data_IF_578286176596
#
_entry.id   IF_578286176596
#
_cell.length_a   1.000
_cell.length_b   1.000
_cell.length_c   1.000
_cell.angle_alpha   90.00
_cell.angle_beta   90.00
_cell.angle_gamma   90.00
#
_symmetry.space_group_name_H-M   'P 1'
#
loop_
_entity.id
_entity.type
_entity.pdbx_description
1 polymer ?
#
# COMPACT_ATOMS: atom_id res chain seq x y z
N UNK A 1 23.48 23.36 50.83
CA UNK A 1 22.03 23.84 51.84
C UNK A 1 20.73 24.19 51.97
N UNK A 2 20.52 23.07 51.63
CA UNK A 2 18.85 22.43 52.30
C UNK A 2 18.99 23.43 53.52
N UNK A 3 17.54 23.97 53.56
CA UNK A 3 16.36 22.67 53.49
C UNK A 3 15.02 23.42 53.86
N UNK A 4 14.13 22.74 53.62
CA UNK A 4 12.48 22.58 54.02
C UNK A 4 12.05 23.79 54.61
N UNK A 5 10.33 23.79 54.42
CA UNK A 5 9.70 24.09 55.25
C UNK A 5 7.81 24.09 54.05
N UNK A 6 7.09 23.66 54.27
CA UNK A 6 6.31 23.07 55.21
C UNK A 6 5.33 24.50 55.67
N UNK A 7 4.00 24.45 55.27
CA UNK A 7 3.41 25.13 55.75
C UNK A 7 1.67 23.87 56.19
N UNK A 8 0.44 23.90 57.10
CA UNK A 8 0.16 23.12 57.44
C UNK A 8 -1.24 23.57 58.41
N UNK A 9 -2.34 22.56 58.43
CA UNK A 9 -4.31 23.11 58.62
C UNK A 9 -4.44 24.13 58.59
N UNK A 10 -5.47 24.56 59.50
CA UNK A 10 -6.43 24.09 60.40
C UNK A 10 -7.38 22.79 59.62
N UNK A 11 -7.61 22.39 60.33
CA UNK A 11 -8.22 21.55 61.76
C UNK A 11 -10.06 22.11 61.93
N UNK A 12 -11.05 21.68 61.51
CA UNK A 12 -12.05 20.42 62.72
C UNK A 12 -13.23 21.71 63.10
N UNK A 13 -14.18 20.86 64.12
CA UNK A 13 -14.51 19.75 64.34
C UNK A 13 -15.80 19.78 63.82
N UNK A 14 -16.65 18.45 64.38
CA UNK A 14 -16.72 17.47 65.58
C UNK A 14 -18.08 16.91 65.68
N UNK A 15 -18.27 16.36 66.78
CA UNK A 15 -19.33 15.46 66.87
C UNK A 15 -19.76 13.68 66.10
N UNK A 16 -19.34 12.80 67.05
CA UNK A 16 -20.03 11.74 67.35
C UNK A 16 -21.32 11.38 67.84
N UNK A 17 -22.23 10.67 67.86
CA UNK A 17 -21.77 8.75 67.83
C UNK A 17 -23.04 8.21 67.21
N UNK A 18 -22.43 6.37 67.18
CA UNK A 18 -23.31 5.44 67.51
C UNK A 18 -24.51 4.86 66.46
N UNK A 19 -23.77 4.15 65.58
CA UNK A 19 -24.69 2.82 65.11
C UNK A 19 -24.23 1.65 65.02
N UNK A 20 -24.55 0.59 64.90
CA UNK A 20 -24.07 -0.93 64.87
C UNK A 20 -23.85 -1.49 63.19
N UNK A 21 -23.31 -2.33 63.02
CA UNK A 21 -23.00 -2.57 61.75
C UNK A 21 -23.95 -3.43 61.30
N UNK A 22 -24.75 -2.96 59.97
CA UNK A 22 -25.56 -3.84 59.25
C UNK A 22 -24.51 -4.33 57.82
N UNK A 23 -24.95 -5.35 57.19
CA UNK A 23 -23.56 -6.60 56.24
C UNK A 23 -23.48 -5.65 54.91
N UNK A 24 -21.89 -6.00 54.46
CA UNK A 24 -21.55 -5.84 53.36
C UNK A 24 -22.50 -6.60 52.61
N UNK A 25 -23.14 -5.92 51.38
CA UNK A 25 -23.88 -6.78 50.23
C UNK A 25 -22.20 -7.98 49.55
N UNK A 26 -22.11 -8.32 48.86
CA UNK A 26 -20.83 -8.77 48.23
C UNK A 26 -20.22 -8.22 47.70
N UNK A 27 -18.92 -8.71 47.75
CA UNK A 27 -17.90 -7.81 46.28
C UNK A 27 -18.55 -7.89 44.91
N UNK A 28 -18.95 -6.86 44.16
CA UNK A 28 -19.28 -7.33 42.83
C UNK A 28 -17.82 -7.64 42.26
N UNK A 29 -17.86 -8.78 41.68
CA UNK A 29 -16.60 -9.26 40.73
C UNK A 29 -16.57 -8.14 39.88
N UNK A 30 -15.30 -7.92 39.88
CA UNK A 30 -15.88 -6.25 38.40
C UNK A 30 -14.85 -7.64 37.06
N UNK A 31 -15.93 -7.97 36.46
CA UNK A 31 -15.41 -9.06 34.97
C UNK A 31 -14.76 -8.03 34.28
N UNK A 32 -13.45 -8.81 33.91
CA UNK A 32 -12.77 -7.74 32.85
C UNK A 32 -13.24 -8.19 32.18
N UNK A 33 -12.94 -7.31 31.06
CA UNK A 33 -13.77 -7.95 29.63
C UNK A 33 -13.14 -8.38 28.61
N UNK A 34 -13.40 -10.00 28.70
CA UNK A 34 -13.20 -10.46 27.76
C UNK A 34 -12.28 -10.34 26.25
N UNK A 35 -11.01 -10.47 26.33
CA UNK A 35 -10.68 -9.94 24.88
C UNK A 35 -11.08 -11.62 23.92
N UNK A 36 -11.22 -11.38 22.99
CA UNK A 36 -11.12 -12.48 22.35
C UNK A 36 -10.28 -13.55 22.29
N UNK A 37 -9.97 -14.67 22.81
CA UNK A 37 -9.14 -15.72 22.99
C UNK A 37 -9.23 -16.67 21.23
N UNK A 38 -8.18 -15.70 20.60
CA UNK A 38 -8.20 -16.88 19.25
C UNK A 38 -7.32 -17.95 19.40
N UNK A 39 -7.02 -18.41 20.51
CA UNK A 39 -6.22 -19.30 20.83
C UNK A 39 -6.66 -20.29 21.80
N UNK A 40 -7.50 -20.95 21.86
CA UNK A 40 -8.62 -21.22 22.40
C UNK A 40 -7.33 -22.30 23.62
N UNK A 41 -7.86 -22.30 24.95
CA UNK A 41 -7.32 -23.07 26.05
C UNK A 41 -6.74 -24.18 25.63
N UNK A 42 -4.86 -23.72 26.14
CA UNK A 42 -3.93 -24.30 25.61
C UNK A 42 -3.77 -25.93 26.38
N UNK A 43 -4.55 -26.67 26.30
CA UNK A 43 -4.81 -28.31 26.82
C UNK A 43 -4.90 -29.05 25.65
N UNK A 44 -3.96 -29.26 24.92
CA UNK A 44 -3.73 -30.66 24.00
C UNK A 44 -2.78 -31.72 24.55
N UNK A 45 -3.19 -32.63 25.51
CA UNK A 45 -2.43 -33.70 25.96
C UNK A 45 -1.63 -34.42 25.31
N UNK A 46 -2.03 -34.91 23.79
CA UNK A 46 -1.29 -35.34 22.29
C UNK A 46 -1.45 -33.91 21.56
N UNK A 47 0.06 -34.24 20.63
CA UNK A 47 0.52 -33.19 19.94
C UNK A 47 -0.24 -33.30 18.27
N UNK A 48 -1.27 -32.62 18.32
CA UNK A 48 -2.50 -32.04 17.05
C UNK A 48 -1.66 -32.51 15.84
N UNK A 49 -2.41 -32.79 15.21
CA UNK A 49 -1.77 -33.38 13.76
C UNK A 49 -2.18 -31.91 13.07
N UNK A 50 -1.29 -31.49 12.07
CA UNK A 50 -1.85 -30.58 11.51
C UNK A 50 -1.24 -30.55 9.69
N UNK A 51 -1.38 -31.88 9.04
CA UNK A 51 -1.34 -32.55 7.86
C UNK A 51 -2.89 -32.18 7.32
N UNK A 52 -3.99 -31.77 8.14
CA UNK A 52 -5.31 -31.13 7.61
C UNK A 52 -5.48 -29.82 7.58
N UNK A 53 -4.29 -29.12 7.66
CA UNK A 53 -4.24 -27.33 7.61
C UNK A 53 -4.80 -27.24 6.42
N UNK A 54 -6.04 -26.56 5.86
CA UNK A 54 -6.38 -26.63 4.44
C UNK A 54 -6.01 -24.97 4.25
N UNK A 55 -5.57 -25.05 3.03
CA UNK A 55 -5.45 -23.88 2.21
C UNK A 55 -6.92 -23.99 1.59
N UNK A 56 -7.14 -22.49 1.34
CA UNK A 56 -9.05 -21.90 0.31
C UNK A 56 -8.71 -21.71 -0.79
N UNK A 57 -9.65 -21.85 -1.86
CA UNK A 57 -9.55 -21.85 -3.27
C UNK A 57 -8.63 -20.74 -3.77
N UNK A 58 -7.35 -20.51 -4.52
CA UNK A 58 -6.57 -20.06 -5.15
C UNK A 58 -5.73 -19.57 -4.08
N UNK A 59 -5.80 -19.74 -2.41
CA UNK A 59 -4.32 -19.63 -1.97
C UNK A 59 -3.26 -20.66 -2.01
N UNK A 60 -1.70 -19.69 -2.80
CA UNK A 60 -1.02 -20.41 -3.05
C UNK A 60 -0.16 -20.22 -1.61
N UNK A 61 0.27 -20.90 -0.80
CA UNK A 61 1.26 -20.70 0.40
C UNK A 61 2.59 -21.34 0.10
N UNK A 62 3.84 -21.03 0.07
CA UNK A 62 5.11 -21.73 0.31
C UNK A 62 5.25 -22.79 0.61
N UNK A 63 5.56 -23.68 0.34
CA UNK A 63 5.83 -25.12 1.12
C UNK A 63 6.86 -24.85 2.39
N UNK A 64 8.17 -24.42 2.18
CA UNK A 64 8.64 -24.14 3.09
C UNK A 64 8.45 -23.43 4.49
N UNK A 65 7.67 -22.06 4.14
CA UNK A 65 6.72 -21.17 4.85
C UNK A 65 5.78 -22.17 5.42
N UNK A 66 4.97 -22.93 4.66
CA UNK A 66 3.78 -23.75 5.58
C UNK A 66 4.61 -25.09 6.43
N UNK A 67 5.86 -25.48 5.88
CA UNK A 67 5.91 -26.51 6.79
C UNK A 67 6.63 -25.53 8.46
N UNK A 68 7.46 -24.44 7.86
CA UNK A 68 7.73 -23.44 9.18
C UNK A 68 7.07 -22.99 9.78
N UNK A 69 5.74 -22.36 9.15
CA UNK A 69 4.09 -22.69 10.24
C UNK A 69 3.85 -23.35 11.06
N UNK A 70 3.57 -25.24 10.72
CA UNK A 70 3.80 -26.14 11.46
C UNK A 70 4.31 -26.32 12.33
N UNK A 71 5.95 -26.09 12.40
CA UNK A 71 6.67 -26.02 13.25
C UNK A 71 6.40 -25.45 14.42
N UNK A 72 6.41 -23.74 13.99
CA UNK A 72 6.12 -23.06 15.60
C UNK A 72 4.29 -23.57 16.17
N UNK A 73 3.62 -24.07 15.46
CA UNK A 73 2.15 -24.53 15.70
C UNK A 73 2.81 -25.69 16.61
N UNK A 74 3.84 -26.78 16.49
CA UNK A 74 3.79 -27.74 17.17
C UNK A 74 4.81 -27.54 17.84
N UNK A 75 5.82 -26.50 18.47
CA UNK A 75 6.13 -26.25 19.48
C UNK A 75 5.49 -25.70 20.58
N UNK A 76 4.63 -24.69 20.50
CA UNK A 76 3.56 -24.09 20.92
C UNK A 76 2.10 -25.28 21.56
N UNK A 77 2.32 -26.52 20.90
CA UNK A 77 1.29 -27.11 20.76
C UNK A 77 -0.47 -26.86 20.58
N UNK A 78 -0.68 -25.74 19.73
CA UNK A 78 -1.72 -25.14 19.44
C UNK A 78 -2.60 -26.12 18.63
N UNK A 79 -4.36 -25.96 19.41
CA UNK A 79 -4.98 -26.68 19.12
C UNK A 79 -5.42 -26.53 17.35
N UNK A 80 -5.35 -27.81 16.13
CA UNK A 80 -5.54 -27.88 15.20
C UNK A 80 -6.44 -26.76 14.71
N UNK A 81 -7.76 -26.46 15.24
CA UNK A 81 -8.74 -25.49 15.10
C UNK A 81 -8.41 -24.19 15.86
N UNK A 82 -7.30 -23.64 16.62
CA UNK A 82 -6.88 -22.39 16.36
C UNK A 82 -5.50 -22.59 15.36
N UNK A 83 -5.16 -23.37 14.77
CA UNK A 83 -3.99 -23.47 13.57
C UNK A 83 -5.02 -22.73 12.30
N UNK A 84 -6.00 -23.72 12.57
CA UNK A 84 -6.46 -22.97 10.87
C UNK A 84 -7.45 -21.62 11.10
N UNK A 85 -7.72 -21.37 12.60
CA UNK A 85 -7.90 -20.08 11.95
C UNK A 85 -6.68 -18.58 12.02
N UNK A 86 -6.10 -19.34 12.94
CA UNK A 86 -5.04 -18.03 12.62
C UNK A 86 -4.43 -18.27 10.84
N UNK A 87 -4.44 -19.42 10.22
CA UNK A 87 -4.13 -19.70 8.66
C UNK A 87 -4.75 -18.58 7.80
N UNK A 88 -6.12 -18.83 8.21
CA UNK A 88 -7.11 -18.27 7.52
C UNK A 88 -7.41 -16.59 7.92
N UNK A 89 -7.13 -16.17 9.36
CA UNK A 89 -6.83 -14.65 9.50
C UNK A 89 -5.56 -14.00 8.75
N UNK A 90 -4.80 -14.75 8.47
CA UNK A 90 -3.56 -14.66 7.74
C UNK A 90 -4.04 -14.48 6.07
N UNK A 91 -4.56 -15.37 5.32
CA UNK A 91 -4.50 -15.51 4.53
C UNK A 91 -6.35 -13.92 4.04
N UNK A 92 -7.15 -13.75 4.72
CA UNK A 92 -7.76 -13.13 5.09
C UNK A 92 -7.10 -11.95 4.70
N UNK A 93 -5.65 -11.14 5.57
CA UNK A 93 -5.35 -10.18 5.85
C UNK A 93 -4.87 -10.00 4.26
N UNK A 94 -4.10 -10.98 3.35
CA UNK A 94 -3.00 -10.90 2.31
C UNK A 94 -3.84 -10.72 1.82
N UNK A 95 -5.66 -11.37 1.57
CA UNK A 95 -6.56 -10.93 0.44
C UNK A 95 -7.36 -9.35 0.74
N UNK A 96 -7.41 -8.53 1.69
CA UNK A 96 -7.23 -7.59 2.45
C UNK A 96 -6.14 -6.64 1.78
N UNK A 97 -4.88 -6.58 1.77
CA UNK A 97 -3.71 -5.97 0.93
C UNK A 97 -3.78 -6.01 -0.23
N UNK A 98 -3.98 -7.39 -0.92
CA UNK A 98 -4.30 -7.09 -2.24
C UNK A 98 -5.42 -6.30 -2.60
N UNK A 99 -6.70 -6.03 -2.12
CA UNK A 99 -7.59 -5.50 -2.58
C UNK A 99 -7.15 -3.67 -2.03
N UNK A 100 -6.63 -3.47 -1.13
CA UNK A 100 -6.08 -2.09 -1.01
C UNK A 100 -4.88 -2.02 -1.98
N UNK A 101 -4.26 -2.50 -2.89
CA UNK A 101 -3.18 -2.41 -3.83
C UNK A 101 -4.25 -2.34 -5.05
N UNK A 102 -4.63 -3.02 -5.19
CA UNK A 102 -6.18 -2.51 -6.39
C UNK A 102 -6.43 -1.35 -6.45
N UNK A 103 -7.14 -1.00 -5.26
CA UNK A 103 -7.87 0.22 -4.70
C UNK A 103 -6.79 1.12 -4.96
N UNK A 104 -5.75 1.11 -4.65
CA UNK A 104 -4.57 2.15 -4.87
C UNK A 104 -4.19 2.30 -6.07
N UNK A 105 -4.17 1.16 -6.99
CA UNK A 105 -3.63 1.49 -8.50
C UNK A 105 -4.92 2.01 -9.13
N UNK A 106 -6.38 1.02 -8.79
CA UNK A 106 -7.57 2.09 -9.72
C UNK A 106 -8.09 3.53 -8.67
N UNK A 107 -7.41 4.16 -7.93
CA UNK A 107 -7.28 5.19 -7.51
C UNK A 107 -6.44 6.15 -8.11
N UNK A 108 -5.32 5.72 -8.71
CA UNK A 108 -4.29 6.25 -9.85
C UNK A 108 -4.56 6.82 -11.09
N UNK A 109 -5.47 5.87 -11.47
CA UNK A 109 -6.39 6.03 -12.92
C UNK A 109 -7.40 7.47 -12.70
N UNK A 110 -7.95 7.61 -11.52
CA UNK A 110 -8.72 8.86 -11.01
C UNK A 110 -8.02 9.93 -10.98
N UNK A 111 -6.65 9.84 -10.31
CA UNK A 111 -5.73 10.97 -10.19
C UNK A 111 -5.21 11.48 -11.43
N UNK A 112 -4.91 10.29 -12.38
CA UNK A 112 -4.84 11.18 -14.03
C UNK A 112 -5.51 11.52 -14.75
N UNK A 113 -7.01 11.08 -14.53
CA UNK A 113 -7.65 11.85 -15.14
C UNK A 113 -8.25 13.18 -14.70
N UNK A 114 -7.99 13.57 -13.38
CA UNK A 114 -8.26 14.71 -13.24
C UNK A 114 -6.33 15.81 -12.74
N UNK A 115 -5.50 15.01 -13.29
CA UNK A 115 -4.47 16.00 -13.50
C UNK A 115 -4.13 17.02 -14.43
N UNK A 116 -3.90 17.66 -14.58
CA UNK A 116 -4.01 19.44 -15.08
C UNK A 116 -2.35 19.58 -16.20
N UNK A 117 -1.82 18.03 -16.35
CA UNK A 117 -1.02 18.11 -17.02
C UNK A 117 -0.73 16.69 -18.22
N UNK A 118 -1.47 15.56 -17.66
CA UNK A 118 -1.80 13.99 -18.42
C UNK A 118 -2.96 13.81 -18.38
N UNK A 119 -4.58 15.01 -17.72
CA UNK A 119 -5.18 14.23 -17.68
C UNK A 119 -6.40 15.16 -18.61
N UNK A 120 -7.62 15.25 -18.50
CA UNK A 120 -8.96 15.96 -19.39
C UNK A 120 -8.66 15.52 -20.79
N UNK A 121 -9.43 16.45 -21.09
CA UNK A 121 -9.05 16.37 -23.00
C UNK A 121 -7.51 16.35 -23.42
N UNK A 122 -6.73 16.33 -22.69
CA UNK A 122 -5.33 15.93 -23.27
C UNK A 122 -4.67 14.58 -23.34
N UNK A 123 -5.54 13.83 -22.16
CA UNK A 123 -4.84 12.53 -21.41
C UNK A 123 -4.51 11.43 -22.16
N UNK A 124 -4.94 11.33 -23.81
CA UNK A 124 -4.68 10.61 -24.59
C UNK A 124 -3.72 10.97 -25.44
N UNK A 125 -3.46 12.36 -25.48
CA UNK A 125 -1.74 12.33 -26.39
C UNK A 125 -1.16 12.19 -24.91
N UNK A 126 -1.11 12.93 -24.17
CA UNK A 126 -0.05 12.93 -22.91
C UNK A 126 0.16 11.42 -22.68
N UNK A 127 -0.61 10.63 -22.89
CA UNK A 127 -0.26 9.17 -22.48
C UNK A 127 0.63 8.64 -23.80
N UNK A 128 0.26 8.61 -24.92
CA UNK A 128 0.73 8.14 -26.26
C UNK A 128 2.65 8.79 -26.05
N UNK A 129 2.69 10.17 -25.92
CA UNK A 129 4.08 11.33 -25.56
C UNK A 129 4.62 9.85 -24.57
N UNK A 130 3.97 9.71 -23.22
CA UNK A 130 4.39 8.59 -22.42
C UNK A 130 4.88 7.62 -22.60
N UNK A 131 3.88 6.77 -23.33
CA UNK A 131 4.33 5.23 -23.91
C UNK A 131 5.39 5.48 -24.92
N UNK A 132 5.27 6.06 -25.79
CA UNK A 132 6.47 6.68 -27.04
C UNK A 132 7.92 7.12 -26.42
N UNK A 133 7.84 7.62 -24.52
CA UNK A 133 9.07 7.92 -24.40
C UNK A 133 9.52 6.58 -23.27
N UNK A 134 8.79 5.60 -22.97
CA UNK A 134 9.19 4.26 -22.61
C UNK A 134 9.33 3.87 -23.53
N UNK A 135 8.84 3.64 -24.77
CA UNK A 135 9.41 2.70 -25.99
C UNK A 135 10.80 3.42 -26.26
N UNK A 136 11.37 4.01 -26.27
CA UNK A 136 12.48 4.79 -26.85
C UNK A 136 13.58 4.82 -25.88
N UNK A 137 12.96 4.86 -24.80
CA UNK A 137 14.33 4.96 -23.80
C UNK A 137 13.67 4.13 -22.07
N UNK A 138 13.12 3.42 -22.34
CA UNK A 138 12.93 2.35 -21.42
C UNK A 138 13.85 1.13 -21.78
N UNK A 139 13.76 0.39 -20.83
CA UNK A 139 14.58 -1.04 -20.99
C UNK A 139 13.30 -2.06 -21.18
N UNK A 140 13.12 -3.29 -21.27
CA UNK A 140 12.45 -4.32 -21.16
C UNK A 140 11.86 -4.56 -19.85
N UNK A 141 12.84 -4.92 -18.79
CA UNK A 141 13.18 -4.92 -17.78
C UNK A 141 12.14 -3.95 -16.95
N UNK A 142 12.76 -2.56 -16.77
CA UNK A 142 11.66 -1.65 -16.19
C UNK A 142 10.47 -1.66 -16.81
N UNK A 143 10.11 -1.62 -18.20
CA UNK A 143 8.50 -2.26 -18.09
C UNK A 143 7.96 -3.22 -18.05
N UNK A 144 8.97 -4.21 -17.50
CA UNK A 144 7.96 -5.18 -16.61
C UNK A 144 7.95 -5.03 -15.33
N UNK A 145 8.40 -4.73 -14.49
CA UNK A 145 8.45 -4.11 -13.25
C UNK A 145 7.54 -3.08 -13.03
N UNK A 146 7.30 -1.44 -14.14
CA UNK A 146 6.48 -0.88 -14.41
C UNK A 146 5.18 -1.77 -14.44
N UNK A 147 4.56 -2.73 -14.49
CA UNK A 147 3.65 -3.25 -15.18
C UNK A 147 3.32 -4.41 -13.98
N UNK A 148 4.05 -4.99 -13.44
CA UNK A 148 4.00 -6.16 -12.07
C UNK A 148 3.99 -5.28 -11.04
N UNK A 149 4.82 -4.09 -10.66
CA UNK A 149 4.38 -3.49 -9.59
C UNK A 149 3.13 -2.36 -9.81
N UNK A 150 2.49 -2.50 -10.72
CA UNK A 150 1.26 -1.87 -11.41
C UNK A 150 1.40 -0.02 -11.51
N UNK A 151 3.01 -0.13 -11.28
CA UNK A 151 3.58 1.16 -11.18
C UNK A 151 3.39 2.36 -12.46
N UNK A 152 3.18 1.79 -13.95
CA UNK A 152 3.11 2.27 -14.91
C UNK A 152 1.77 2.99 -14.64
N UNK A 153 0.88 2.83 -14.14
CA UNK A 153 -0.45 3.65 -13.30
C UNK A 153 -0.22 4.98 -12.64
N UNK A 154 0.78 4.94 -12.34
CA UNK A 154 0.69 6.25 -10.94
C UNK A 154 1.16 7.78 -11.69
N UNK A 155 0.66 8.47 -11.30
CA UNK A 155 0.31 9.72 -11.75
C UNK A 155 1.76 10.34 -11.84
N UNK A 156 2.44 10.57 -11.06
CA UNK A 156 4.40 11.03 -11.13
C UNK A 156 5.17 9.67 -12.16
N UNK A 157 5.15 9.20 -12.49
CA UNK A 157 5.24 7.99 -13.17
C UNK A 157 5.07 8.49 -14.90
N UNK A 158 3.85 8.78 -14.76
CA UNK A 158 3.26 8.69 -16.62
C UNK A 158 3.40 10.40 -16.51
N UNK A 159 3.77 11.19 -15.47
CA UNK A 159 3.92 12.95 -16.05
C UNK A 159 5.63 12.98 -16.24
N UNK A 160 6.27 12.14 -15.39
CA UNK A 160 7.69 11.85 -15.72
C UNK A 160 7.77 11.18 -17.47
N UNK A 161 7.48 10.45 -17.88
CA UNK A 161 7.43 10.32 -19.03
C UNK A 161 6.96 10.82 -20.03
N UNK A 162 5.34 11.35 -19.84
CA UNK A 162 4.92 12.35 -20.53
C UNK A 162 5.62 13.52 -20.81
N UNK A 163 6.86 14.24 -19.85
CA UNK A 163 7.46 15.69 -19.94
C UNK A 163 8.74 15.00 -20.93
N UNK A 164 9.10 13.95 -20.81
CA UNK A 164 10.59 13.34 -21.54
C UNK A 164 9.48 13.60 -23.16
N UNK A 165 8.98 12.64 -23.11
CA UNK A 165 7.49 12.45 -24.54
C UNK A 165 7.82 13.77 -24.98
N UNK A 166 7.42 14.77 -24.52
CA UNK A 166 7.03 16.03 -24.83
C UNK A 166 8.37 17.23 -25.50
N UNK A 167 9.09 16.64 -24.53
CA UNK A 167 10.90 17.33 -24.91
C UNK A 167 11.09 16.91 -26.33
N UNK A 168 11.15 15.30 -26.01
CA UNK A 168 11.68 14.43 -27.57
C UNK A 168 10.66 15.12 -28.77
N UNK A 169 9.55 15.48 -28.72
CA UNK A 169 8.53 15.66 -29.19
C UNK A 169 8.13 17.38 -30.00
N UNK A 170 9.23 18.01 -29.26
CA UNK A 170 9.32 19.67 -29.09
C UNK A 170 10.68 19.82 -30.43
N UNK A 171 11.77 19.12 -29.69
CA UNK A 171 13.13 18.87 -30.65
C UNK A 171 12.85 18.14 -32.17
N UNK A 172 12.10 17.53 -31.64
CA UNK A 172 11.94 16.61 -33.42
C UNK A 172 11.42 17.08 -34.47
N UNK A 173 10.40 18.24 -33.78
CA UNK A 173 10.06 19.36 -34.89
C UNK A 173 10.58 20.48 -35.25
N UNK A 174 11.57 20.26 -34.86
CA UNK A 174 13.26 21.55 -35.27
C UNK A 174 14.22 20.36 -35.95
N UNK A 175 13.73 19.35 -36.23
CA UNK A 175 14.69 18.24 -37.38
C UNK A 175 14.36 19.44 -38.61
N UNK A 176 15.40 18.90 -39.59
CA UNK A 176 15.56 19.88 -40.55
C UNK A 176 14.35 20.43 -41.24
N UNK A 177 13.91 22.03 -41.09
CA UNK A 177 13.19 22.50 -42.08
C UNK A 177 13.63 22.65 -43.49
N UNK A 178 13.63 22.06 -44.29
CA UNK A 178 13.37 21.76 -45.60
C UNK A 178 12.50 22.90 -46.14
N UNK A 179 13.27 24.29 -45.48
CA UNK A 179 12.26 25.49 -46.64
C UNK A 179 12.86 25.55 -47.81
N UNK A 180 12.09 25.54 -48.44
CA UNK A 180 11.67 24.80 -49.99
C UNK A 180 13.74 25.26 -50.33
N UNK A 181 14.67 24.55 -50.75
CA UNK A 181 15.58 25.00 -51.46
C UNK A 181 15.81 25.79 -52.91
N UNK A 182 15.77 27.06 -52.54
CA UNK A 182 15.63 27.73 -53.79
C UNK A 182 16.27 26.83 -55.25
N UNK A 183 15.34 26.84 -56.08
CA UNK A 183 15.48 25.78 -57.46
C UNK A 183 17.01 25.60 -57.49
N UNK A 184 17.42 24.25 -57.55
CA UNK A 184 19.15 24.70 -57.96
C UNK A 184 19.50 24.97 -59.74
N UNK A 185 18.57 24.61 -60.37
CA UNK A 185 18.42 25.08 -61.70
C UNK A 185 17.86 26.55 -61.71
N UNK A 186 16.96 27.05 -60.82
CA UNK A 186 16.87 28.35 -61.08
C UNK A 186 18.15 29.58 -60.36
N UNK A 187 19.37 28.45 -59.74
CA UNK A 187 20.21 29.29 -58.84
C UNK A 187 21.42 29.43 -59.72
N UNK A 188 21.66 28.28 -60.63
CA UNK A 188 22.62 27.70 -61.56
C UNK A 188 22.53 28.95 -63.06
N UNK A 189 21.11 29.23 -63.10
CA UNK A 189 20.57 29.27 -64.43
C UNK A 189 20.02 30.56 -64.25
N UNK A 190 19.97 31.70 -63.43
CA UNK A 190 19.21 32.83 -63.41
C UNK A 190 18.63 33.70 -64.68
N UNK A 191 19.39 33.29 -65.80
CA UNK A 191 19.06 33.90 -67.20
C UNK A 191 18.42 33.00 -67.78
N UNK A 192 18.01 31.88 -67.70
CA UNK A 192 16.79 30.84 -68.46
C UNK A 192 15.75 30.99 -67.79
N UNK A 193 15.16 31.71 -66.57
CA UNK A 193 13.91 31.89 -66.22
C UNK A 193 13.47 33.10 -65.82
N UNK A 194 13.51 34.46 -66.21
CA UNK A 194 13.23 35.30 -67.26
C UNK A 194 12.40 35.82 -68.02
N UNK A 195 11.52 36.40 -68.18
CA UNK A 195 10.53 36.44 -68.76
C UNK A 195 10.33 36.75 -70.65
#
# INVERSE_FOLDING_TARGET
MDPIATTTAPEAPAAAPAAAPAPVPAAVEIAAPEAPTLLGALSAETAPDYSALALPEGATADPATMDAFKAVLGEHKLPTESAQKLLDLHLQTLQAQQQQMQQTVAGWAQQVGNDPEIGGSGQEQALGLARQALDTYGSPELISVLNDTGLGNHPAVIRAFYRMGKAIAEDGRKGPSHGVAPDPLRALYPTMFKD
#
